data_IF_185381221967
#
_entry.id   IF_185381221967
#
_cell.length_a   1.000
_cell.length_b   1.000
_cell.length_c   1.000
_cell.angle_alpha   90.00
_cell.angle_beta   90.00
_cell.angle_gamma   90.00
#
_symmetry.space_group_name_H-M   'P 1'
#
loop_
_entity.id
_entity.type
_entity.pdbx_description
1 polymer ?
#
# COMPACT_ATOMS: atom_id res chain seq x y z
N UNK A 1 -16.08 -9.89 13.60
CA UNK A 1 -16.90 -8.16 14.07
C UNK A 1 -19.05 -8.76 14.32
N UNK A 2 -19.59 -10.05 13.03
CA UNK A 2 -20.58 -9.69 12.79
C UNK A 2 -20.90 -11.11 12.89
N UNK A 3 -20.27 -12.52 13.34
CA UNK A 3 -19.92 -13.86 13.88
C UNK A 3 -19.88 -14.69 12.47
N UNK A 4 -20.34 -13.77 11.20
CA UNK A 4 -20.26 -14.56 9.46
C UNK A 4 -19.45 -13.81 8.78
N UNK A 5 -18.90 -15.20 8.21
CA UNK A 5 -17.98 -14.45 6.84
C UNK A 5 -18.05 -13.75 5.93
N UNK A 6 -17.70 -12.91 5.23
CA UNK A 6 -17.99 -12.18 4.22
C UNK A 6 -18.42 -12.93 3.40
N UNK A 7 -19.40 -12.96 2.28
CA UNK A 7 -19.74 -13.77 1.25
C UNK A 7 -18.28 -13.80 -0.26
N UNK A 8 -18.24 -14.28 -0.99
CA UNK A 8 -17.05 -14.64 -1.91
C UNK A 8 -17.37 -13.65 -2.60
N UNK A 9 -17.95 -13.27 -3.32
CA UNK A 9 -18.34 -11.87 -3.96
C UNK A 9 -17.65 -10.74 -3.33
N UNK A 10 -17.64 -10.25 -1.83
CA UNK A 10 -17.12 -9.13 -1.29
C UNK A 10 -16.08 -9.40 -1.43
N UNK A 11 -14.92 -10.63 -0.87
CA UNK A 11 -13.87 -10.75 -1.04
C UNK A 11 -12.94 -10.96 -2.41
N UNK A 12 -13.69 -11.18 -3.57
CA UNK A 12 -13.13 -11.17 -4.65
C UNK A 12 -12.88 -9.50 -4.72
N UNK A 13 -13.65 -8.64 -4.65
CA UNK A 13 -14.09 -7.20 -5.05
C UNK A 13 -13.00 -7.00 -4.01
N UNK A 14 -12.75 -7.02 -2.72
CA UNK A 14 -11.45 -6.17 -2.14
C UNK A 14 -10.15 -6.66 -2.58
N UNK A 15 -10.12 -8.05 -2.58
CA UNK A 15 -8.52 -8.96 -3.33
C UNK A 15 -8.08 -8.02 -5.02
N UNK A 16 -9.16 -8.04 -5.89
CA UNK A 16 -8.87 -8.22 -6.90
C UNK A 16 -9.45 -6.73 -7.69
N UNK A 17 -10.63 -6.47 -7.55
CA UNK A 17 -11.57 -5.53 -8.55
C UNK A 17 -11.02 -4.01 -7.77
N UNK A 18 -11.19 -3.96 -6.28
CA UNK A 18 -10.75 -2.94 -6.06
C UNK A 18 -9.37 -2.31 -6.42
N UNK A 19 -8.60 -3.02 -6.19
CA UNK A 19 -6.54 -2.69 -6.13
C UNK A 19 -6.63 -2.52 -7.85
N UNK A 20 -7.44 -3.03 -8.74
CA UNK A 20 -6.99 -3.01 -10.16
C UNK A 20 -7.90 -1.57 -10.69
N UNK A 21 -9.01 -1.23 -10.16
CA UNK A 21 -9.92 -0.14 -10.41
C UNK A 21 -9.47 1.14 -9.76
N UNK A 22 -8.54 1.16 -8.94
CA UNK A 22 -7.84 2.32 -8.06
C UNK A 22 -6.73 2.36 -8.95
N UNK A 23 -5.88 1.47 -9.36
CA UNK A 23 -4.96 1.55 -10.07
C UNK A 23 -5.15 2.12 -11.27
N UNK A 24 -6.07 1.45 -12.07
CA UNK A 24 -6.43 1.88 -13.51
C UNK A 24 -6.55 3.76 -13.24
N UNK A 25 -7.51 4.27 -12.27
CA UNK A 25 -8.15 5.28 -12.20
C UNK A 25 -6.81 6.22 -12.01
N UNK A 26 -5.80 5.80 -11.26
CA UNK A 26 -4.24 6.50 -11.48
C UNK A 26 -3.86 6.64 -12.51
N UNK A 27 -3.58 5.48 -13.12
CA UNK A 27 -2.50 5.59 -14.59
C UNK A 27 -3.48 6.34 -15.21
N UNK A 28 -4.94 6.38 -15.16
CA UNK A 28 -5.06 7.43 -16.06
C UNK A 28 -5.42 8.66 -15.85
N UNK A 29 -5.51 9.27 -14.83
CA UNK A 29 -5.33 10.36 -14.34
C UNK A 29 -4.17 11.09 -14.50
N UNK A 30 -3.08 10.28 -14.54
CA UNK A 30 -1.62 10.65 -14.53
C UNK A 30 -1.09 10.79 -16.18
N UNK A 31 -1.86 9.84 -16.54
CA UNK A 31 -1.52 10.40 -18.13
C UNK A 31 -2.12 11.28 -18.59
N UNK A 32 -3.67 11.64 -18.28
CA UNK A 32 -4.33 12.66 -19.26
C UNK A 32 -4.30 14.00 -18.06
N UNK A 33 -3.69 14.02 -17.09
CA UNK A 33 -2.93 15.17 -16.00
C UNK A 33 -2.53 15.97 -17.49
N UNK A 34 -3.47 17.46 -17.49
CA UNK A 34 -2.91 18.61 -18.13
C UNK A 34 -2.48 19.67 -17.06
N UNK A 35 -1.52 20.37 -17.64
CA UNK A 35 -1.29 21.68 -16.83
C UNK A 35 -2.73 22.37 -16.41
N UNK A 36 -2.79 22.69 -14.99
CA UNK A 36 -4.26 23.52 -14.43
C UNK A 36 -3.93 24.89 -15.31
N UNK A 37 -5.04 25.05 -15.82
CA UNK A 37 -5.25 26.54 -16.47
C UNK A 37 -6.70 27.21 -15.40
N UNK A 38 -6.12 28.36 -15.35
CA UNK A 38 -7.55 29.42 -14.94
C UNK A 38 -8.42 30.25 -15.79
N UNK A 39 -9.37 30.33 -16.72
CA UNK A 39 -8.92 30.49 -18.25
C UNK A 39 -8.40 30.77 -19.08
N UNK A 40 -7.68 32.03 -19.15
CA UNK A 40 -6.34 32.15 -19.72
C UNK A 40 -5.39 32.11 -19.12
N UNK A 41 -5.58 32.01 -18.38
CA UNK A 41 -4.38 31.63 -17.05
C UNK A 41 -3.62 30.43 -17.31
N UNK A 42 -2.13 30.02 -17.82
CA UNK A 42 -1.39 28.87 -17.57
C UNK A 42 -0.80 29.13 -16.53
N UNK A 43 -0.75 28.08 -15.55
CA UNK A 43 0.01 27.60 -14.47
C UNK A 43 1.56 27.53 -15.38
N UNK A 44 2.30 28.21 -14.49
CA UNK A 44 4.03 28.36 -14.57
C UNK A 44 4.55 26.95 -14.14
N UNK A 45 5.30 26.04 -15.13
CA UNK A 45 5.93 24.94 -14.55
C UNK A 45 6.63 24.86 -12.92
N UNK A 46 6.90 26.27 -12.09
CA UNK A 46 7.31 25.55 -10.80
C UNK A 46 6.24 25.42 -10.07
N UNK A 47 4.82 25.95 -10.68
CA UNK A 47 3.64 25.30 -9.49
C UNK A 47 3.01 24.34 -9.97
N UNK A 48 3.37 23.82 -10.73
CA UNK A 48 3.34 22.53 -11.59
C UNK A 48 3.65 20.93 -10.30
N UNK A 49 5.24 21.58 -10.52
CA UNK A 49 5.77 20.98 -9.60
C UNK A 49 5.56 21.11 -8.06
N UNK A 50 5.13 22.23 -7.71
CA UNK A 50 5.04 22.02 -6.12
C UNK A 50 3.77 21.49 -6.01
N UNK A 51 3.03 21.33 -7.06
CA UNK A 51 1.80 20.41 -6.95
C UNK A 51 2.02 19.17 -7.11
N UNK A 52 2.87 17.93 -7.38
CA UNK A 52 3.18 17.15 -7.56
C UNK A 52 4.09 16.64 -6.51
N UNK A 53 5.12 17.73 -5.78
CA UNK A 53 6.05 17.82 -4.73
C UNK A 53 5.32 17.57 -3.17
N UNK A 54 3.54 18.58 -3.38
CA UNK A 54 2.81 18.30 -2.18
C UNK A 54 1.77 17.13 -2.14
N UNK A 55 1.55 16.28 -3.65
CA UNK A 55 0.94 14.87 -3.72
C UNK A 55 1.91 14.34 -2.99
N UNK A 56 3.33 13.96 -3.33
CA UNK A 56 4.25 12.77 -3.31
C UNK A 56 4.81 13.16 -1.70
N UNK A 57 4.80 14.33 -1.03
CA UNK A 57 4.96 14.17 0.59
C UNK A 57 4.60 12.95 0.93
N UNK A 58 2.92 13.03 0.82
CA UNK A 58 2.09 12.60 1.40
C UNK A 58 1.95 10.65 1.75
N UNK A 59 2.58 10.35 0.10
CA UNK A 59 2.84 9.26 -0.71
C UNK A 59 3.87 8.05 -0.16
N UNK A 60 4.66 9.76 0.31
CA UNK A 60 6.37 9.47 0.42
C UNK A 60 6.63 8.82 2.27
N UNK A 61 5.55 9.12 2.90
CA UNK A 61 5.69 8.67 4.39
C UNK A 61 5.34 7.15 4.42
N UNK A 62 4.52 6.62 3.52
CA UNK A 62 4.35 4.83 3.52
C UNK A 62 6.03 4.22 3.28
N UNK A 63 6.41 4.55 2.38
CA UNK A 63 7.83 4.02 1.99
C UNK A 63 8.50 4.32 2.62
N UNK A 64 8.98 5.59 3.51
CA UNK A 64 9.74 5.90 4.20
C UNK A 64 9.52 5.29 5.77
N UNK A 65 8.32 5.03 6.02
CA UNK A 65 8.22 4.49 7.36
C UNK A 65 8.45 2.73 6.96
N UNK A 66 8.05 2.04 6.24
CA UNK A 66 8.50 1.14 5.59
C UNK A 66 9.81 0.51 5.62
N UNK A 67 10.60 1.10 5.13
CA UNK A 67 12.23 1.50 5.18
C UNK A 67 12.59 1.56 6.51
N UNK A 68 12.20 2.46 7.04
CA UNK A 68 12.63 2.59 8.55
C UNK A 68 12.35 1.29 9.64
N UNK A 69 10.79 0.93 9.75
CA UNK A 69 11.05 -0.52 10.00
C UNK A 69 11.66 -1.37 9.49
N UNK A 70 12.24 -1.51 8.44
CA UNK A 70 12.91 -2.41 7.99
C UNK A 70 14.20 -2.44 8.40
N UNK A 71 14.80 -1.16 8.81
CA UNK A 71 16.12 -1.30 9.21
C UNK A 71 16.47 -0.84 10.45
N UNK A 72 15.09 -0.76 11.29
CA UNK A 72 15.88 -0.61 12.93
C UNK A 72 15.14 -2.17 13.67
N UNK A 73 14.66 -2.76 12.48
CA UNK A 73 14.51 -4.40 13.23
C UNK A 73 16.03 -5.56 13.12
N UNK A 74 16.42 -6.02 14.27
CA UNK A 74 17.27 -7.10 14.03
C UNK A 74 17.21 -7.90 13.23
N UNK A 75 18.23 -8.72 12.57
CA UNK A 75 17.73 -9.94 12.23
C UNK A 75 18.33 -9.75 10.30
N UNK A 76 17.63 -11.04 9.43
CA UNK A 76 17.84 -11.48 8.33
C UNK A 76 16.87 -10.78 7.39
N UNK A 77 16.94 -9.74 6.37
CA UNK A 77 15.76 -9.17 5.65
C UNK A 77 14.91 -10.12 5.07
N UNK A 78 14.85 -11.23 5.19
CA UNK A 78 13.28 -12.35 5.11
C UNK A 78 12.85 -12.34 6.68
N UNK A 79 13.37 -12.23 7.85
CA UNK A 79 12.80 -12.42 9.05
C UNK A 79 12.45 -11.04 9.09
N UNK A 80 12.95 -10.11 8.96
CA UNK A 80 12.85 -8.27 9.12
C UNK A 80 11.22 -8.35 8.08
N UNK A 81 11.21 -8.91 6.99
CA UNK A 81 10.05 -8.59 6.06
C UNK A 81 8.64 -9.56 7.56
N UNK A 82 8.81 -10.89 6.97
CA UNK A 82 8.00 -11.87 8.21
C UNK A 82 7.41 -10.70 8.96
N UNK A 83 8.29 -10.37 10.09
CA UNK A 83 7.72 -9.76 11.68
C UNK A 83 7.23 -8.56 10.46
N UNK A 84 7.59 -7.86 10.05
CA UNK A 84 6.99 -6.25 9.28
C UNK A 84 5.27 -6.68 8.82
N UNK A 85 5.52 -7.64 7.95
CA UNK A 85 4.10 -8.38 7.37
C UNK A 85 2.91 -8.96 8.81
N UNK A 86 3.66 -9.24 9.60
CA UNK A 86 2.99 -10.21 10.87
C UNK A 86 2.13 -8.69 11.54
N UNK A 87 0.32 -9.29 11.73
CA UNK A 87 -0.03 -8.24 12.60
C UNK A 87 0.23 -8.21 14.04
N UNK A 88 0.03 -7.57 15.28
CA UNK A 88 0.93 -7.37 16.32
C UNK A 88 0.29 -8.96 17.30
N UNK A 89 -1.24 -9.17 16.66
CA UNK A 89 -1.68 -10.28 17.66
C UNK A 89 -0.86 -11.25 17.07
N UNK A 90 -0.20 -12.12 16.13
CA UNK A 90 0.04 -13.19 15.98
C UNK A 90 1.71 -12.63 15.90
N UNK A 91 2.56 -11.54 16.57
CA UNK A 91 3.74 -11.81 16.68
C UNK A 91 4.61 -12.72 17.63
N UNK A 92 3.85 -13.48 18.61
CA UNK A 92 4.42 -14.12 20.09
C UNK A 92 4.22 -15.54 18.76
N UNK A 93 3.86 -15.69 17.17
CA UNK A 93 4.30 -17.16 16.52
C UNK A 93 5.46 -16.82 15.86
N UNK A 94 5.74 -15.40 15.52
CA UNK A 94 6.90 -15.07 14.57
C UNK A 94 8.07 -15.12 15.70
N UNK A 95 7.84 -15.00 16.77
CA UNK A 95 8.95 -14.89 17.83
C UNK A 95 9.08 -16.36 17.78
N UNK A 96 8.54 -17.00 18.12
CA UNK A 96 8.58 -18.42 17.68
C UNK A 96 8.93 -19.42 17.21
N UNK A 97 9.55 -18.52 16.17
CA UNK A 97 10.24 -19.51 14.71
C UNK A 97 8.89 -19.81 13.93
N UNK A 98 7.50 -20.09 14.02
CA UNK A 98 6.77 -20.58 12.96
C UNK A 98 6.25 -19.13 11.98
N UNK A 99 6.68 -18.77 10.97
CA UNK A 99 6.63 -17.90 9.89
C UNK A 99 5.70 -18.17 9.05
N UNK A 100 4.38 -18.66 9.02
CA UNK A 100 3.50 -19.10 7.97
C UNK A 100 2.62 -18.06 7.00
N UNK A 101 3.46 -16.99 6.80
CA UNK A 101 3.11 -15.70 5.60
C UNK A 101 3.67 -15.56 4.32
N UNK A 102 4.80 -16.57 4.29
CA UNK A 102 5.45 -17.19 2.75
C UNK A 102 4.67 -18.05 2.19
N UNK A 103 3.36 -18.35 3.23
CA UNK A 103 2.76 -20.03 2.54
C UNK A 103 1.19 -19.03 1.72
N UNK A 104 1.56 -19.73 0.36
CA UNK A 104 0.76 -19.62 -0.53
C UNK A 104 -0.92 -19.70 0.01
N UNK A 105 -1.25 -21.19 0.82
CA UNK A 105 -2.41 -21.30 1.40
C UNK A 105 -2.87 -20.22 2.57
N UNK A 106 -1.93 -19.36 3.30
CA UNK A 106 -2.47 -18.45 4.17
C UNK A 106 -3.15 -17.30 3.40
N UNK A 107 -2.60 -16.77 2.45
CA UNK A 107 -3.46 -16.00 1.43
C UNK A 107 -4.65 -16.33 0.20
N UNK A 108 -4.75 -17.77 0.30
CA UNK A 108 -5.97 -18.31 -0.21
C UNK A 108 -6.94 -18.32 0.78
N UNK A 109 -7.07 -18.22 1.88
CA UNK A 109 -7.90 -18.50 2.80
C UNK A 109 -8.50 -16.92 3.51
N UNK A 110 -7.88 -16.65 4.03
CA UNK A 110 -7.90 -14.92 3.90
C UNK A 110 -8.68 -13.80 2.79
#
# INVERSE_FOLDING_TARGET
MTGRRPSLYWRLCWKFVSPCFLLFVVVVSVATSRPPRYGDYVFPEWANALGWAVAASSMCLVPVYAAYKLCSLPGSLREKVAYAITPEKERELVDRGEVRQFTLRHWLLV
#
